data_IF_646487219038
#
_entry.id   IF_646487219038
#
_cell.length_a   1.000
_cell.length_b   1.000
_cell.length_c   1.000
_cell.angle_alpha   90.00
_cell.angle_beta   90.00
_cell.angle_gamma   90.00
#
_symmetry.space_group_name_H-M   'P 1'
#
loop_
_entity.id
_entity.type
_entity.pdbx_description
1 polymer ?
#
# COMPACT_ATOMS: atom_id res chain seq x y z
N UNK A 1 91.89 -24.91 40.08
CA UNK A 1 91.87 -26.60 40.19
C UNK A 1 90.46 -26.69 39.13
N UNK A 2 90.85 -27.70 37.89
CA UNK A 2 89.59 -27.75 36.77
C UNK A 2 88.76 -29.19 37.32
N UNK A 3 87.60 -28.84 36.34
CA UNK A 3 87.13 -30.47 36.12
C UNK A 3 86.34 -31.38 36.62
N UNK A 4 85.21 -31.64 36.42
CA UNK A 4 84.29 -32.31 35.90
C UNK A 4 82.65 -31.65 35.30
N UNK A 5 82.15 -32.01 33.92
CA UNK A 5 82.58 -32.83 32.67
C UNK A 5 81.22 -33.79 32.92
N UNK A 6 80.34 -34.03 32.01
CA UNK A 6 79.85 -35.19 31.79
C UNK A 6 77.88 -35.26 32.37
N UNK A 7 76.82 -35.43 31.92
CA UNK A 7 76.25 -35.54 29.69
C UNK A 7 75.26 -36.24 30.18
N UNK A 8 74.50 -36.43 29.47
CA UNK A 8 72.85 -36.92 29.51
C UNK A 8 71.92 -35.43 29.22
N UNK A 9 71.47 -35.44 28.14
CA UNK A 9 70.60 -36.31 27.14
C UNK A 9 68.76 -36.38 28.04
N UNK A 10 68.17 -35.51 27.52
CA UNK A 10 67.19 -35.85 27.17
C UNK A 10 66.14 -35.34 26.55
N UNK A 11 65.68 -35.50 25.11
CA UNK A 11 64.57 -34.42 24.23
C UNK A 11 63.24 -34.67 25.24
N UNK A 12 62.12 -33.67 25.30
CA UNK A 12 60.82 -33.83 25.09
C UNK A 12 60.84 -31.94 25.51
N UNK A 13 59.65 -32.07 24.28
CA UNK A 13 59.41 -30.45 23.88
C UNK A 13 58.26 -30.38 25.31
N UNK A 14 58.54 -29.20 26.03
CA UNK A 14 57.84 -28.79 26.65
C UNK A 14 56.88 -27.81 25.98
N UNK A 15 56.08 -27.98 25.87
CA UNK A 15 54.93 -27.25 25.29
C UNK A 15 54.54 -26.03 26.10
N UNK A 16 54.21 -24.48 26.60
CA UNK A 16 54.38 -24.34 27.42
C UNK A 16 52.73 -24.58 27.65
N UNK A 17 52.75 -24.86 29.52
CA UNK A 17 50.92 -24.09 30.07
C UNK A 17 50.26 -23.57 29.62
N UNK A 18 50.65 -22.24 28.65
CA UNK A 18 49.73 -20.92 28.67
C UNK A 18 48.86 -21.41 27.18
N UNK A 19 49.47 -22.55 26.83
CA UNK A 19 48.34 -23.25 25.71
C UNK A 19 47.13 -23.97 26.21
N UNK A 20 47.34 -24.37 27.87
CA UNK A 20 46.14 -24.74 28.39
C UNK A 20 45.17 -23.57 29.07
N UNK A 21 45.59 -22.38 29.37
CA UNK A 21 45.29 -21.05 29.44
C UNK A 21 43.78 -20.61 28.47
N UNK A 22 44.28 -21.37 26.72
CA UNK A 22 43.88 -20.80 25.99
C UNK A 22 42.59 -21.54 25.66
N UNK A 23 42.65 -23.03 26.09
CA UNK A 23 41.43 -24.18 26.57
C UNK A 23 40.39 -23.95 27.02
N UNK A 24 40.48 -23.40 28.72
CA UNK A 24 39.89 -22.59 29.44
C UNK A 24 39.00 -21.69 28.88
N UNK A 25 39.38 -20.86 28.23
CA UNK A 25 38.96 -19.51 27.74
C UNK A 25 37.26 -19.75 27.21
N UNK A 26 37.27 -20.90 26.22
CA UNK A 26 35.85 -21.57 25.58
C UNK A 26 34.92 -22.05 26.40
N UNK A 27 35.62 -22.76 27.53
CA UNK A 27 34.49 -23.04 28.36
C UNK A 27 33.69 -22.42 29.10
N UNK A 28 34.82 -21.12 29.74
CA UNK A 28 33.81 -20.03 30.63
C UNK A 28 33.26 -19.77 29.63
N UNK A 29 33.59 -19.16 28.21
CA UNK A 29 32.42 -18.08 27.71
C UNK A 29 31.00 -18.75 27.57
N UNK A 30 30.99 -20.53 27.36
CA UNK A 30 29.98 -21.14 27.01
C UNK A 30 29.24 -21.29 28.52
N UNK A 31 29.85 -21.46 29.18
CA UNK A 31 29.09 -21.37 30.93
C UNK A 31 28.66 -20.32 31.29
N UNK A 32 28.98 -18.72 30.76
CA UNK A 32 28.61 -17.38 31.10
C UNK A 32 27.67 -17.55 29.68
N UNK A 33 27.85 -17.77 28.81
CA UNK A 33 26.66 -17.78 27.75
C UNK A 33 25.59 -18.52 27.93
N UNK A 34 25.38 -19.68 28.45
CA UNK A 34 24.46 -20.50 29.19
C UNK A 34 24.19 -19.61 30.14
N UNK A 35 24.54 -19.13 31.01
CA UNK A 35 23.92 -18.05 32.32
C UNK A 35 23.11 -17.10 32.15
N UNK A 36 24.00 -16.40 30.75
CA UNK A 36 23.15 -14.95 30.40
C UNK A 36 21.67 -15.61 29.41
N UNK A 37 21.78 -16.50 28.59
CA UNK A 37 20.52 -17.60 27.99
C UNK A 37 19.68 -17.45 28.95
N UNK A 38 19.91 -18.00 30.16
CA UNK A 38 18.91 -18.90 31.52
C UNK A 38 18.39 -17.52 32.10
N UNK A 39 19.34 -16.73 32.37
CA UNK A 39 19.07 -15.06 32.43
C UNK A 39 17.80 -14.27 31.84
N UNK A 40 17.78 -14.62 30.84
CA UNK A 40 17.46 -13.63 29.44
C UNK A 40 15.95 -14.46 29.54
N UNK A 41 15.93 -15.91 29.32
CA UNK A 41 14.77 -16.88 29.26
C UNK A 41 14.16 -16.92 30.76
N UNK A 42 14.52 -16.45 31.84
CA UNK A 42 14.19 -16.17 33.33
C UNK A 42 13.53 -14.97 33.60
N UNK A 43 14.12 -13.91 32.99
CA UNK A 43 13.54 -12.30 32.37
C UNK A 43 12.02 -12.58 31.82
N UNK A 44 12.41 -13.19 30.61
CA UNK A 44 11.23 -13.14 29.52
C UNK A 44 10.43 -13.44 30.34
N UNK A 45 10.11 -14.73 31.15
CA UNK A 45 9.35 -15.62 31.92
C UNK A 45 8.48 -14.87 32.97
N UNK A 46 9.38 -14.02 33.37
CA UNK A 46 8.85 -12.86 34.37
C UNK A 46 7.99 -11.68 34.02
N UNK A 47 8.59 -11.34 33.02
CA UNK A 47 7.89 -10.18 31.53
C UNK A 47 6.22 -10.60 31.09
N UNK A 48 6.35 -12.21 30.90
CA UNK A 48 5.10 -12.99 30.84
C UNK A 48 4.44 -13.03 31.99
N UNK A 49 4.64 -13.40 33.31
CA UNK A 49 3.63 -13.78 34.02
C UNK A 49 3.02 -12.00 34.93
N UNK A 50 4.19 -11.18 34.64
CA UNK A 50 3.99 -9.70 35.14
C UNK A 50 3.05 -8.86 33.91
N UNK A 51 3.24 -9.48 32.71
CA UNK A 51 2.89 -8.89 31.92
C UNK A 51 0.71 -8.93 31.64
N UNK A 52 0.33 -9.79 31.89
CA UNK A 52 -1.10 -10.46 31.91
C UNK A 52 -1.60 -8.99 32.27
N UNK A 53 -0.92 -8.95 33.82
CA UNK A 53 -1.53 -7.75 34.88
C UNK A 53 -1.29 -7.17 34.35
N UNK A 54 -0.34 -5.82 33.57
CA UNK A 54 -0.37 -4.83 33.00
C UNK A 54 -1.06 -4.96 32.04
N UNK A 55 -1.16 -5.88 30.96
CA UNK A 55 -2.33 -5.86 29.76
C UNK A 55 -3.60 -5.42 30.35
N UNK A 56 -4.43 -6.36 31.47
CA UNK A 56 -5.31 -6.39 32.02
C UNK A 56 -5.86 -4.90 32.40
N UNK A 57 -4.68 -4.32 33.16
CA UNK A 57 -5.27 -3.18 33.43
C UNK A 57 -5.06 -2.03 32.08
N UNK A 58 -4.26 -2.11 31.17
CA UNK A 58 -4.56 -1.79 30.04
C UNK A 58 -5.48 -1.94 29.20
N UNK A 59 -6.19 -2.70 29.39
CA UNK A 59 -7.89 -3.63 28.54
C UNK A 59 -8.88 -2.34 29.31
N UNK A 60 -8.54 -2.64 30.56
CA UNK A 60 -9.55 -2.15 31.31
C UNK A 60 -9.07 -0.35 31.21
N UNK A 61 -8.50 0.18 31.36
CA UNK A 61 -8.49 1.98 31.00
C UNK A 61 -8.89 2.14 29.35
N UNK A 62 -8.22 0.95 28.56
CA UNK A 62 -8.86 1.57 27.41
C UNK A 62 -10.61 1.14 27.20
N UNK A 63 -10.94 0.42 27.97
CA UNK A 63 -12.55 0.28 27.75
C UNK A 63 -13.09 1.45 28.46
N UNK A 64 -12.03 1.84 29.77
CA UNK A 64 -12.91 3.07 29.97
C UNK A 64 -12.96 4.46 29.41
N UNK A 65 -11.44 4.23 28.61
CA UNK A 65 -11.24 5.47 27.71
C UNK A 65 -11.91 5.18 26.54
N UNK A 66 -12.48 4.20 26.09
CA UNK A 66 -13.39 4.21 24.66
C UNK A 66 -15.11 4.36 25.60
N UNK A 67 -15.09 4.27 26.19
CA UNK A 67 -16.54 4.74 27.12
C UNK A 67 -16.51 6.22 27.38
N UNK A 68 -15.41 6.72 27.88
CA UNK A 68 -15.61 8.22 28.05
C UNK A 68 -15.18 8.94 26.82
N UNK A 69 -14.81 8.45 25.75
CA UNK A 69 -14.76 8.60 24.30
C UNK A 69 -15.76 8.86 23.32
N UNK A 70 -16.68 7.84 23.57
CA UNK A 70 -18.19 7.59 23.28
C UNK A 70 -19.07 8.55 24.06
N UNK A 71 -19.26 8.80 25.41
CA UNK A 71 -19.82 9.50 25.99
C UNK A 71 -19.73 11.11 25.26
N UNK A 72 -18.26 11.41 25.69
CA UNK A 72 -18.20 12.90 24.80
C UNK A 72 -18.26 13.02 23.30
N UNK A 73 -18.06 11.96 22.71
CA UNK A 73 -18.53 11.98 21.39
C UNK A 73 -20.13 12.73 21.26
N UNK A 74 -20.91 11.39 22.23
CA UNK A 74 -22.38 11.84 22.07
C UNK A 74 -22.64 13.07 22.41
N UNK A 75 -22.34 13.25 23.62
CA UNK A 75 -22.00 14.87 23.94
C UNK A 75 -22.26 16.20 22.91
N UNK A 76 -21.02 15.92 22.00
CA UNK A 76 -20.60 17.15 21.26
C UNK A 76 -21.67 16.53 19.67
N UNK A 77 -21.94 15.51 19.56
CA UNK A 77 -22.97 15.41 18.51
C UNK A 77 -24.57 15.92 19.30
N UNK A 78 -24.88 15.62 20.40
CA UNK A 78 -26.07 16.58 20.85
C UNK A 78 -25.69 17.46 20.64
N UNK A 79 -24.64 18.71 21.38
CA UNK A 79 -24.32 19.83 20.90
C UNK A 79 -24.49 20.46 19.63
N UNK A 80 -23.70 19.47 18.80
CA UNK A 80 -23.81 19.84 17.67
C UNK A 80 -25.22 19.68 16.82
N UNK A 81 -26.22 18.67 17.03
CA UNK A 81 -27.36 18.62 16.68
C UNK A 81 -28.31 20.11 16.70
N UNK A 82 -28.19 19.98 18.65
CA UNK A 82 -29.04 21.23 18.54
C UNK A 82 -27.97 22.80 18.14
N UNK A 83 -27.32 23.07 18.06
CA UNK A 83 -26.61 23.83 17.25
C UNK A 83 -27.40 24.29 16.00
N UNK A 84 -27.17 22.87 15.03
CA UNK A 84 -28.00 22.41 13.98
C UNK A 84 -29.57 23.29 13.57
N UNK A 85 -30.45 22.79 14.57
CA UNK A 85 -31.57 22.57 14.98
C UNK A 85 -31.89 24.71 15.04
N UNK A 86 -30.94 25.32 15.93
CA UNK A 86 -31.27 26.46 15.99
C UNK A 86 -30.56 27.65 15.30
N UNK A 87 -29.26 26.45 14.34
CA UNK A 87 -29.28 27.68 13.29
C UNK A 87 -30.54 27.51 12.12
N UNK A 88 -31.03 25.89 12.00
CA UNK A 88 -32.42 25.53 11.11
C UNK A 88 -33.37 26.33 11.27
N UNK A 89 -33.81 26.66 12.48
CA UNK A 89 -34.39 27.32 12.82
C UNK A 89 -34.09 28.82 12.36
N UNK A 90 -33.36 29.45 12.62
CA UNK A 90 -32.93 30.87 12.23
C UNK A 90 -32.94 30.94 10.73
N UNK A 91 -32.79 30.03 10.25
CA UNK A 91 -32.32 29.54 8.18
C UNK A 91 -33.49 30.11 7.58
N UNK A 92 -34.21 29.07 8.50
CA UNK A 92 -35.94 28.79 7.81
C UNK A 92 -36.71 30.15 7.83
N UNK A 93 -36.40 31.11 8.69
CA UNK A 93 -37.13 32.12 8.92
C UNK A 93 -36.24 33.75 8.50
N UNK A 94 -35.06 33.26 7.56
CA UNK A 94 -34.42 33.92 6.74
C UNK A 94 -33.87 33.29 5.53
N UNK A 95 -35.05 32.94 4.90
CA UNK A 95 -35.03 32.23 3.13
C UNK A 95 -33.27 31.23 2.70
N UNK A 96 -33.61 30.65 1.85
CA UNK A 96 -33.12 29.24 1.66
C UNK A 96 -32.03 29.74 0.87
N UNK A 97 -31.97 31.28 0.37
CA UNK A 97 -30.47 31.70 -0.12
C UNK A 97 -29.43 30.86 0.18
N UNK A 98 -28.86 31.15 0.97
CA UNK A 98 -27.48 30.24 2.18
C UNK A 98 -27.60 28.98 1.95
N UNK A 99 -28.42 28.26 2.19
CA UNK A 99 -28.51 26.65 1.66
C UNK A 99 -28.27 26.29 0.44
N UNK A 100 -28.64 27.11 -0.70
CA UNK A 100 -27.70 26.39 -1.81
C UNK A 100 -26.32 26.56 -1.98
N UNK A 101 -25.85 27.90 -1.21
CA UNK A 101 -24.41 27.57 -1.18
C UNK A 101 -23.22 27.06 -0.43
N UNK A 102 -24.03 26.60 0.46
CA UNK A 102 -23.77 25.49 1.59
C UNK A 102 -24.03 23.86 0.82
N UNK A 103 -24.80 23.45 -0.11
CA UNK A 103 -24.77 22.74 -1.09
C UNK A 103 -23.77 22.71 -2.02
N UNK A 104 -23.66 23.99 -2.65
CA UNK A 104 -22.21 24.08 -4.01
C UNK A 104 -20.96 23.75 -3.06
N UNK A 105 -20.71 24.16 -1.69
CA UNK A 105 -19.36 24.05 -0.92
C UNK A 105 -19.58 22.78 -0.62
N UNK A 106 -20.36 22.00 0.06
CA UNK A 106 -20.69 20.34 0.43
C UNK A 106 -20.05 19.36 -1.10
N UNK A 107 -20.71 19.83 -1.75
CA UNK A 107 -21.06 19.44 -3.81
C UNK A 107 -18.94 19.00 -4.05
N UNK A 108 -18.49 20.57 -3.60
CA UNK A 108 -17.09 20.68 -3.58
C UNK A 108 -16.28 20.13 -2.97
N UNK A 109 -16.59 19.89 -1.78
CA UNK A 109 -15.64 18.96 -0.82
C UNK A 109 -15.92 17.34 -0.62
N UNK A 110 -17.12 16.79 -1.29
CA UNK A 110 -17.14 15.25 -1.80
C UNK A 110 -16.79 14.84 -3.06
N UNK A 111 -16.86 16.12 -4.26
CA UNK A 111 -16.20 15.88 -5.16
C UNK A 111 -14.91 15.92 -5.24
N UNK A 112 -13.99 16.62 -4.27
CA UNK A 112 -12.63 16.65 -4.07
C UNK A 112 -12.21 15.51 -3.05
N UNK A 113 -13.33 14.68 -2.09
CA UNK A 113 -12.89 13.80 -1.35
C UNK A 113 -13.05 12.70 -2.05
N UNK A 114 -13.97 12.66 -3.26
CA UNK A 114 -14.06 11.38 -4.46
C UNK A 114 -13.01 11.00 -5.32
N UNK A 115 -12.75 12.45 -5.87
CA UNK A 115 -11.53 12.54 -7.00
C UNK A 115 -10.01 12.48 -5.92
N UNK A 116 -9.89 12.54 -5.09
CA UNK A 116 -8.47 11.98 -3.77
C UNK A 116 -8.79 10.54 -3.47
N UNK A 117 -10.08 9.99 -3.72
CA UNK A 117 -9.87 8.38 -3.54
C UNK A 117 -10.02 8.09 -5.12
N UNK A 118 -9.85 8.27 -6.28
CA UNK A 118 -9.58 8.33 -7.54
C UNK A 118 -11.11 7.77 -8.39
N UNK A 119 -11.75 8.14 -7.54
CA UNK A 119 -13.57 8.18 -7.95
C UNK A 119 -13.86 9.41 -9.36
N UNK A 120 -14.04 9.18 -10.59
CA UNK A 120 -13.89 10.14 -11.49
C UNK A 120 -14.99 10.84 -11.44
N UNK A 121 -15.71 11.93 -11.76
CA UNK A 121 -17.00 12.63 -12.02
C UNK A 121 -17.81 11.95 -13.14
N UNK A 122 -18.97 12.60 -13.02
CA UNK A 122 -20.30 11.94 -14.42
C UNK A 122 -19.32 12.88 -15.82
N UNK A 123 -19.31 14.14 -15.78
CA UNK A 123 -18.58 15.10 -16.41
C UNK A 123 -17.52 14.20 -17.20
N UNK A 124 -16.68 13.86 -16.46
CA UNK A 124 -15.31 13.06 -16.76
C UNK A 124 -15.44 12.06 -17.67
N UNK A 125 -16.51 11.34 -17.09
CA UNK A 125 -16.79 10.31 -17.90
C UNK A 125 -18.31 10.50 -19.00
N UNK A 126 -18.54 11.33 -19.17
CA UNK A 126 -19.40 11.96 -20.69
C UNK A 126 -17.75 12.74 -21.46
N UNK A 127 -17.40 13.39 -20.95
CA UNK A 127 -15.99 13.49 -21.80
C UNK A 127 -15.24 12.62 -22.31
N UNK A 128 -14.77 11.59 -21.67
CA UNK A 128 -14.11 10.63 -22.54
C UNK A 128 -15.37 10.04 -23.31
N UNK A 129 -16.04 9.43 -23.30
CA UNK A 129 -17.14 8.94 -24.15
C UNK A 129 -17.02 9.80 -25.19
N UNK A 130 -17.22 11.10 -25.49
CA UNK A 130 -17.27 12.09 -26.44
C UNK A 130 -16.05 11.65 -27.64
N UNK A 131 -14.42 11.98 -26.49
CA UNK A 131 -13.35 11.64 -27.24
C UNK A 131 -13.74 10.18 -28.09
N UNK A 132 -13.97 9.40 -27.16
CA UNK A 132 -13.89 7.56 -27.55
C UNK A 132 -14.81 7.77 -29.05
N UNK A 133 -16.15 8.13 -29.24
CA UNK A 133 -16.66 8.46 -30.34
C UNK A 133 -16.38 9.45 -31.77
N UNK A 134 -15.70 10.47 -30.81
CA UNK A 134 -14.85 11.01 -31.95
C UNK A 134 -13.72 10.30 -32.73
N UNK A 135 -12.71 9.89 -31.79
CA UNK A 135 -11.69 8.65 -32.11
C UNK A 135 -12.01 7.66 -33.05
N UNK A 136 -13.53 6.83 -32.76
CA UNK A 136 -13.87 5.92 -33.49
C UNK A 136 -14.26 6.39 -34.69
N UNK A 137 -14.89 7.66 -35.09
CA UNK A 137 -15.34 7.91 -36.25
C UNK A 137 -13.97 8.10 -37.42
N UNK A 138 -13.02 8.89 -36.39
CA UNK A 138 -11.80 9.25 -37.27
C UNK A 138 -11.08 7.82 -37.50
N UNK A 139 -11.23 6.99 -36.86
CA UNK A 139 -10.82 5.49 -37.15
C UNK A 139 -11.28 4.56 -38.42
N UNK A 140 -13.29 4.98 -38.73
CA UNK A 140 -13.76 4.67 -39.68
C UNK A 140 -13.72 5.59 -40.64
N UNK A 141 -13.26 6.75 -40.73
CA UNK A 141 -13.40 7.56 -41.61
C UNK A 141 -11.53 7.13 -42.50
N UNK A 142 -10.33 6.94 -41.63
CA UNK A 142 -9.81 6.20 -42.00
C UNK A 142 -9.48 5.01 -43.21
N UNK A 143 -10.02 3.95 -42.29
CA UNK A 143 -10.48 2.65 -42.82
C UNK A 143 -11.13 2.95 -44.23
N UNK A 144 -11.95 3.45 -44.09
CA UNK A 144 -13.03 4.06 -45.49
C UNK A 144 -11.98 3.98 -46.59
N UNK A 145 -10.77 5.01 -46.28
CA UNK A 145 -10.03 6.07 -46.95
C UNK A 145 -9.03 4.48 -47.35
N UNK A 146 -8.51 3.77 -46.74
CA UNK A 146 -7.18 2.58 -47.20
C UNK A 146 -8.18 1.70 -47.77
N UNK A 147 -9.52 1.09 -47.50
CA UNK A 147 -9.95 0.52 -48.38
C UNK A 147 -10.69 1.34 -49.76
N UNK A 148 -10.92 1.92 -50.02
CA UNK A 148 -10.60 2.96 -51.53
C UNK A 148 -9.48 2.66 -52.24
N UNK A 149 -8.67 3.21 -51.52
CA UNK A 149 -7.27 3.00 -52.31
C UNK A 149 -7.04 1.34 -52.47
N UNK A 150 -7.44 0.59 -51.32
CA UNK A 150 -7.10 -0.72 -52.38
C UNK A 150 -7.94 -1.72 -53.29
N UNK A 151 -9.19 -0.80 -53.00
CA UNK A 151 -10.42 -1.70 -54.20
C UNK A 151 -10.27 -1.27 -55.33
N UNK A 152 -9.11 0.31 -55.88
CA UNK A 152 -8.97 1.05 -57.05
C UNK A 152 -8.06 -0.20 -57.68
N UNK A 153 -7.76 -1.28 -57.12
CA UNK A 153 -6.55 -2.08 -58.14
C UNK A 153 -7.18 -3.44 -58.55
N UNK A 154 -8.70 -3.89 -57.65
CA UNK A 154 -9.06 -5.17 -58.38
C UNK A 154 -9.89 -4.54 -59.14
N UNK A 155 -10.49 -3.16 -59.66
CA UNK A 155 -11.54 -2.94 -60.52
C UNK A 155 -11.40 -3.02 -62.18
N UNK A 156 -9.77 -3.00 -62.79
CA UNK A 156 -9.44 -2.73 -64.09
C UNK A 156 -9.28 -4.43 -64.71
N UNK A 157 -9.85 -5.05 -64.78
CA UNK A 157 -9.86 -6.03 -65.60
C UNK A 157 -11.16 -6.37 -66.68
N UNK A 158 -10.89 -5.35 -67.73
CA UNK A 158 -11.98 -5.38 -68.79
C UNK A 158 -12.09 -6.75 -69.56
N UNK A 159 -13.00 -7.22 -69.32
CA UNK A 159 -13.20 -8.67 -71.18
C UNK A 159 -13.36 -8.07 -72.17
N UNK A 160 -12.64 -8.64 -72.59
CA UNK A 160 -12.25 -8.02 -74.39
C UNK A 160 -13.26 -9.19 -75.48
N UNK A 161 -13.75 -8.49 -75.95
CA UNK A 161 -14.54 -8.10 -77.50
C UNK A 161 -14.53 -9.50 -77.66
N UNK A 162 -15.92 -10.09 -77.98
CA UNK A 162 -16.93 -11.21 -78.93
C UNK A 162 -17.32 -10.60 -79.95
N UNK A 163 -16.76 -10.79 -81.51
CA UNK A 163 -17.05 -10.17 -82.49
C UNK A 163 -18.35 -11.18 -83.10
N UNK A 164 -19.27 -10.77 -83.75
CA UNK A 164 -20.07 -11.14 -84.83
C UNK A 164 -20.85 -10.22 -85.76
N UNK A 165 -19.98 -10.56 -86.71
CA UNK A 165 -20.26 -10.07 -88.33
C UNK A 165 -21.48 -11.21 -88.93
N UNK A 166 -22.44 -10.64 -89.77
CA UNK A 166 -23.22 -10.94 -90.73
C UNK A 166 -24.91 -10.34 -90.40
N UNK A 167 -24.87 -9.92 -91.38
CA UNK A 167 -25.24 -9.64 -93.22
C UNK A 167 -26.32 -10.76 -93.57
N UNK A 168 -27.38 -9.77 -94.12
CA UNK A 168 -28.56 -10.08 -95.16
C UNK A 168 -29.37 -10.29 -94.18
N UNK A 169 -30.77 -9.60 -94.72
CA UNK A 169 -31.52 -9.50 -96.14
C UNK A 169 -32.62 -10.73 -95.92
#
# INVERSE_FOLDING_TARGET
MSSKSSSGDKGGRAIPEQLQQLQQLPHLAKESAEQIWLAGLGAFSKAQQEGGKVFNVLVQDGLALQKQAQAMAQEQLQAASSRFEGLTSKMSERAAEPLDKLESLFEHRVAKALLRMGIPSAQDLEALHAQIEALSRELEETRAQLRSVHGAEQGDAAPARKSTRKSGS
#
